data_IF_236136511564
#
_entry.id   IF_236136511564
#
_cell.length_a   1.000
_cell.length_b   1.000
_cell.length_c   1.000
_cell.angle_alpha   90.00
_cell.angle_beta   90.00
_cell.angle_gamma   90.00
#
_symmetry.space_group_name_H-M   'P 1'
#
loop_
_entity.id
_entity.type
_entity.pdbx_description
1 polymer ?
#
# COMPACT_ATOMS: atom_id res chain seq x y z
N UNK A 1 -18.56 -27.71 51.03
CA UNK A 1 -19.29 -27.44 50.17
C UNK A 1 -18.85 -27.36 48.68
N UNK A 2 -18.99 -27.81 47.69
CA UNK A 2 -18.56 -28.23 46.88
C UNK A 2 -19.24 -27.04 46.10
N UNK A 3 -18.67 -26.60 45.33
CA UNK A 3 -19.43 -25.32 44.84
C UNK A 3 -20.20 -26.27 43.06
N UNK A 4 -21.33 -25.97 42.93
CA UNK A 4 -21.99 -26.64 41.93
C UNK A 4 -21.34 -26.68 40.49
N UNK A 5 -21.07 -27.16 39.81
CA UNK A 5 -20.39 -26.83 38.61
C UNK A 5 -21.25 -25.60 37.66
N UNK A 6 -22.41 -25.27 37.41
CA UNK A 6 -23.26 -24.30 37.00
C UNK A 6 -22.64 -22.81 37.43
N UNK A 7 -22.17 -22.71 39.14
CA UNK A 7 -21.92 -21.81 39.60
C UNK A 7 -20.39 -21.38 38.74
N UNK A 8 -19.81 -22.92 39.01
CA UNK A 8 -18.17 -22.66 38.56
C UNK A 8 -18.28 -22.13 37.16
N UNK A 9 -19.05 -23.14 36.36
CA UNK A 9 -19.24 -21.93 34.79
C UNK A 9 -19.54 -20.65 34.71
N UNK A 10 -20.61 -20.03 35.21
CA UNK A 10 -20.87 -18.93 35.19
C UNK A 10 -19.14 -18.02 35.79
N UNK A 11 -19.24 -18.26 37.20
CA UNK A 11 -17.97 -17.65 37.66
C UNK A 11 -17.13 -17.41 36.53
N UNK A 12 -16.93 -18.60 35.79
CA UNK A 12 -15.40 -19.00 34.85
C UNK A 12 -16.20 -17.43 33.60
N UNK A 13 -17.31 -18.06 33.09
CA UNK A 13 -17.92 -16.60 31.96
C UNK A 13 -17.71 -15.25 32.46
N UNK A 14 -18.37 -14.57 33.70
CA UNK A 14 -18.15 -13.55 34.43
C UNK A 14 -17.06 -12.99 34.61
N UNK A 15 -15.69 -13.97 34.81
CA UNK A 15 -14.23 -13.23 34.90
C UNK A 15 -14.30 -13.09 33.39
N UNK A 16 -14.19 -14.21 32.54
CA UNK A 16 -13.82 -13.74 31.10
C UNK A 16 -14.53 -12.66 30.83
N UNK A 17 -16.24 -12.48 30.83
CA UNK A 17 -16.54 -10.91 30.53
C UNK A 17 -16.26 -9.64 31.45
N UNK A 18 -15.52 -10.06 32.33
CA UNK A 18 -14.99 -8.73 32.82
C UNK A 18 -13.53 -8.58 32.13
N UNK A 19 -12.99 -9.67 32.06
CA UNK A 19 -11.32 -9.24 31.29
C UNK A 19 -11.79 -8.41 29.53
N UNK A 20 -12.74 -9.03 29.31
CA UNK A 20 -12.94 -8.55 27.89
C UNK A 20 -13.28 -7.42 27.95
N UNK A 21 -14.51 -6.60 29.12
CA UNK A 21 -14.84 -5.83 29.32
C UNK A 21 -13.97 -4.88 29.68
N UNK A 22 -12.58 -4.85 30.65
CA UNK A 22 -11.56 -4.36 30.76
C UNK A 22 -11.02 -3.95 29.76
N UNK A 23 -10.70 -4.84 28.79
CA UNK A 23 -9.43 -4.53 27.59
C UNK A 23 -10.42 -3.49 26.54
N UNK A 24 -11.52 -3.45 26.39
CA UNK A 24 -12.48 -2.64 25.74
C UNK A 24 -12.63 -1.33 26.48
N UNK A 25 -12.65 -1.49 27.40
CA UNK A 25 -12.19 0.14 28.47
C UNK A 25 -11.09 0.72 28.38
N UNK A 26 -10.24 0.01 28.59
CA UNK A 26 -8.82 0.65 28.20
C UNK A 26 -8.48 0.91 26.70
N UNK A 27 -8.91 0.27 25.77
CA UNK A 27 -8.37 0.21 24.54
C UNK A 27 -9.56 1.79 23.80
N UNK A 28 -10.74 1.77 24.67
CA UNK A 28 -11.58 2.92 24.30
C UNK A 28 -10.67 4.19 25.09
N UNK A 29 -10.08 4.00 26.13
CA UNK A 29 -9.66 4.89 26.91
C UNK A 29 -8.27 5.27 26.10
N UNK A 30 -7.43 4.64 26.13
CA UNK A 30 -6.30 5.18 25.38
C UNK A 30 -6.78 5.41 23.66
N UNK A 31 -7.58 5.05 22.88
CA UNK A 31 -8.11 5.86 21.96
C UNK A 31 -9.53 6.66 21.98
N UNK A 32 -9.50 7.38 23.14
CA UNK A 32 -10.59 8.37 23.12
C UNK A 32 -10.32 9.75 22.16
N UNK A 33 -8.81 10.19 22.06
CA UNK A 33 -8.41 11.10 21.39
C UNK A 33 -8.28 11.11 19.97
N UNK A 34 -9.20 10.37 19.28
CA UNK A 34 -8.81 10.17 17.69
C UNK A 34 -8.29 11.54 17.05
N UNK A 35 -8.46 12.98 17.36
CA UNK A 35 -7.82 13.95 16.90
C UNK A 35 -6.41 14.20 17.29
N UNK A 36 -5.82 13.31 18.01
CA UNK A 36 -4.63 12.98 18.59
C UNK A 36 -3.82 12.12 17.34
N UNK A 37 -4.84 10.77 17.67
CA UNK A 37 -4.15 10.06 16.75
C UNK A 37 -3.83 10.70 15.22
N UNK A 38 -4.63 11.17 14.74
CA UNK A 38 -4.95 12.27 13.62
C UNK A 38 -3.96 12.92 13.34
N UNK A 39 -3.54 13.90 13.80
CA UNK A 39 -2.76 14.59 14.10
C UNK A 39 -1.06 14.13 14.30
N UNK A 40 -1.27 12.76 14.94
CA UNK A 40 0.29 12.40 14.99
C UNK A 40 0.10 11.92 13.61
N UNK A 41 -0.46 10.58 12.65
CA UNK A 41 -0.81 10.62 11.63
C UNK A 41 0.01 11.28 10.85
N UNK A 42 -1.18 12.42 10.33
CA UNK A 42 -0.58 13.41 9.76
C UNK A 42 0.54 13.62 9.43
N UNK A 43 1.83 14.26 10.81
CA UNK A 43 2.94 14.20 11.26
C UNK A 43 3.88 13.64 10.63
N UNK A 44 3.43 12.35 11.29
CA UNK A 44 4.44 11.13 10.85
C UNK A 44 4.62 11.12 9.19
N UNK A 45 3.45 11.18 8.52
CA UNK A 45 3.54 10.84 7.03
C UNK A 45 3.45 12.46 6.12
N UNK A 46 3.61 13.17 6.73
CA UNK A 46 4.46 14.55 6.71
C UNK A 46 5.74 14.33 6.90
N UNK A 47 6.32 13.96 7.78
CA UNK A 47 7.58 14.18 8.13
C UNK A 47 8.43 12.68 7.33
N UNK A 48 8.07 11.75 7.03
CA UNK A 48 8.55 10.89 6.04
C UNK A 48 8.28 10.98 4.20
N UNK A 49 7.07 11.94 3.53
CA UNK A 49 6.76 12.43 2.17
C UNK A 49 7.41 13.96 2.06
N UNK A 50 7.69 14.47 3.37
CA UNK A 50 8.40 15.76 3.22
C UNK A 50 6.68 16.71 2.81
N UNK A 51 5.73 16.19 2.60
CA UNK A 51 4.47 16.70 1.76
C UNK A 51 3.62 16.75 2.96
N UNK A 52 2.78 17.96 2.18
CA UNK A 52 1.46 18.09 3.37
C UNK A 52 0.59 16.97 3.19
N UNK A 53 -0.05 16.71 3.99
CA UNK A 53 -1.04 15.37 4.29
C UNK A 53 -2.34 16.48 4.79
N UNK A 54 -3.11 15.96 4.32
CA UNK A 54 -4.77 15.96 4.90
C UNK A 54 -5.74 14.69 5.15
N UNK A 55 -6.36 14.45 6.41
CA UNK A 55 -7.14 13.71 6.75
C UNK A 55 -8.34 14.38 7.00
N UNK A 56 -9.57 14.21 6.39
CA UNK A 56 -11.20 14.41 7.00
C UNK A 56 -11.08 14.05 8.18
N UNK A 57 -11.74 12.51 8.09
CA UNK A 57 -12.43 11.77 9.36
C UNK A 57 -11.04 10.93 10.05
N UNK A 58 -11.29 10.43 11.93
CA UNK A 58 -10.40 9.25 12.01
C UNK A 58 -11.49 8.75 13.08
N UNK A 59 -11.65 7.54 12.54
CA UNK A 59 -13.25 6.79 13.39
C UNK A 59 -11.94 5.57 14.22
N UNK A 60 -12.72 5.16 14.97
CA UNK A 60 -12.64 3.64 15.22
C UNK A 60 -13.37 3.24 15.32
N UNK A 61 -13.34 1.94 14.60
CA UNK A 61 -14.07 0.40 14.06
C UNK A 61 -13.48 -0.95 14.88
N UNK A 62 -14.51 -1.43 15.35
CA UNK A 62 -14.12 -2.77 16.35
C UNK A 62 -14.61 -3.94 16.15
N UNK A 63 -15.60 -3.23 14.70
CA UNK A 63 -16.38 -4.67 14.10
C UNK A 63 -15.82 -5.68 13.60
N UNK A 64 -14.92 -5.55 12.97
CA UNK A 64 -13.57 -5.98 11.92
C UNK A 64 -12.61 -6.16 12.92
N UNK A 65 -12.27 -6.34 14.01
CA UNK A 65 -11.02 -5.97 15.02
C UNK A 65 -10.68 -4.19 15.31
N UNK A 66 -10.24 -4.37 16.28
CA UNK A 66 -9.33 -2.77 16.98
C UNK A 66 -8.79 -2.08 15.87
N UNK A 67 -9.43 -1.04 14.85
CA UNK A 67 -8.60 -0.61 13.94
C UNK A 67 -9.15 1.17 14.01
N UNK A 68 -8.65 1.76 13.05
CA UNK A 68 -8.26 3.06 12.99
C UNK A 68 -8.74 3.35 11.78
N UNK A 69 -9.99 3.96 11.63
CA UNK A 69 -10.12 4.28 9.96
C UNK A 69 -9.97 5.96 9.79
N UNK A 70 -9.01 5.96 8.76
CA UNK A 70 -8.67 7.56 8.61
C UNK A 70 -9.78 7.55 7.27
N UNK A 71 -10.64 8.44 7.04
CA UNK A 71 -11.24 8.94 5.70
C UNK A 71 -10.63 10.07 5.36
N UNK A 72 -10.40 9.95 3.51
CA UNK A 72 -10.71 11.56 2.63
C UNK A 72 -9.08 11.72 3.22
N UNK A 73 -7.96 11.08 2.99
CA UNK A 73 -6.99 11.39 2.88
C UNK A 73 -6.39 11.69 1.49
N UNK A 74 -5.70 12.37 1.95
CA UNK A 74 -4.94 13.06 0.33
C UNK A 74 -3.10 13.75 0.70
N UNK A 75 -2.19 13.84 -0.24
CA UNK A 75 -0.99 13.66 0.06
C UNK A 75 -0.90 14.60 -1.29
N UNK A 76 -0.56 15.83 -0.67
CA UNK A 76 -0.35 17.21 -1.88
C UNK A 76 0.84 16.72 -3.01
N UNK A 77 0.95 16.98 -4.33
CA UNK A 77 1.83 17.08 -4.94
C UNK A 77 2.77 18.21 -4.71
N UNK A 78 4.27 17.55 -5.43
CA UNK A 78 5.19 18.54 -5.23
C UNK A 78 5.32 19.61 -6.58
N UNK A 79 4.61 18.95 -7.34
CA UNK A 79 4.84 19.99 -8.89
C UNK A 79 3.60 20.82 -9.21
N UNK A 80 1.83 20.92 -8.18
CA UNK A 80 1.05 21.15 -8.97
C UNK A 80 0.02 21.16 -7.45
N UNK A 81 -1.00 21.98 -8.03
CA UNK A 81 -1.98 22.03 -7.33
C UNK A 81 -2.88 20.67 -6.70
N UNK A 82 -2.98 19.48 -7.73
CA UNK A 82 -4.37 18.81 -7.54
C UNK A 82 -3.20 17.67 -6.72
N UNK A 83 -3.73 16.66 -5.76
CA UNK A 83 -3.06 15.88 -4.71
C UNK A 83 -2.55 14.91 -5.92
N UNK A 84 -1.22 14.24 -5.36
CA UNK A 84 -0.80 13.16 -5.66
C UNK A 84 -0.97 12.03 -5.33
N UNK A 85 -1.45 11.54 -3.85
CA UNK A 85 -1.90 10.61 -3.87
C UNK A 85 -3.06 11.02 -3.18
N UNK A 86 -4.41 10.47 -3.35
CA UNK A 86 -5.65 10.32 -2.55
C UNK A 86 -5.63 8.70 -2.11
N UNK A 87 -7.01 8.56 -1.27
CA UNK A 87 -7.58 7.37 -0.58
C UNK A 87 -9.03 7.57 -0.20
N UNK A 88 -10.27 7.15 -0.26
CA UNK A 88 -11.18 7.42 0.23
C UNK A 88 -10.98 6.96 1.88
N UNK A 89 -10.42 5.77 2.15
CA UNK A 89 -9.84 5.34 3.24
C UNK A 89 -8.58 4.55 3.58
N UNK A 90 -8.34 4.46 4.57
CA UNK A 90 -7.02 4.05 4.95
C UNK A 90 -7.45 3.13 6.73
N UNK A 91 -7.74 1.88 6.71
CA UNK A 91 -7.85 1.24 7.51
C UNK A 91 -6.52 0.80 8.14
N UNK A 92 -6.14 1.04 9.56
CA UNK A 92 -5.25 0.48 10.32
C UNK A 92 -5.79 -0.47 11.86
N UNK A 93 -5.21 -1.94 11.17
CA UNK A 93 -5.79 -2.89 12.34
C UNK A 93 -4.26 -3.15 13.08
N UNK A 94 -4.70 -3.31 14.35
CA UNK A 94 -4.04 -3.50 15.68
C UNK A 94 -3.99 -4.99 15.93
N UNK A 95 -2.99 -5.94 16.67
CA UNK A 95 -3.42 -6.68 17.13
C UNK A 95 -3.33 -6.23 18.90
N UNK A 96 -5.08 -7.05 19.54
CA UNK A 96 -5.31 -6.73 20.56
C UNK A 96 -4.19 -7.10 22.02
N UNK A 97 -3.57 -8.57 21.87
CA UNK A 97 -2.56 -9.10 22.80
C UNK A 97 -1.49 -7.90 23.37
N UNK A 98 -0.74 -7.38 22.08
CA UNK A 98 0.31 -6.40 22.58
C UNK A 98 -0.05 -5.27 22.72
N UNK A 99 -1.18 -4.40 22.85
CA UNK A 99 -2.04 -3.33 23.54
C UNK A 99 -2.09 -3.97 24.60
N UNK A 100 -2.64 -4.95 25.48
CA UNK A 100 -2.12 -5.12 27.24
C UNK A 100 -1.15 -4.88 27.51
N UNK A 101 0.15 -5.03 26.75
CA UNK A 101 1.19 -4.69 27.37
C UNK A 101 2.00 -2.99 26.85
N UNK A 102 0.55 -2.33 26.33
CA UNK A 102 1.11 -0.86 26.16
C UNK A 102 1.85 -0.97 24.77
N UNK A 103 1.92 -1.65 24.33
CA UNK A 103 2.75 -2.12 22.70
C UNK A 103 1.52 -1.82 22.05
N UNK A 104 1.78 -0.96 20.42
CA UNK A 104 0.90 -0.83 19.26
C UNK A 104 1.74 -1.44 18.64
N UNK A 105 0.93 -2.68 18.03
CA UNK A 105 1.58 -3.75 16.77
C UNK A 105 0.25 -4.19 15.46
N UNK A 106 0.91 -3.22 14.42
CA UNK A 106 -0.03 -3.10 13.52
C UNK A 106 -0.32 -4.91 12.61
N UNK A 107 -1.34 -4.84 12.40
CA UNK A 107 -1.50 -6.36 11.85
C UNK A 107 -1.76 -6.33 10.90
N UNK A 108 -2.74 -4.89 9.98
CA UNK A 108 -2.90 -5.42 9.10
C UNK A 108 -3.31 -3.52 8.38
N UNK A 109 -2.90 -3.97 7.52
CA UNK A 109 -3.31 -2.38 6.63
C UNK A 109 -4.22 -2.32 5.61
N UNK A 110 -5.45 -1.47 5.20
CA UNK A 110 -6.09 -1.66 4.09
C UNK A 110 -6.25 -0.60 3.56
N UNK A 111 -6.15 -0.17 2.17
CA UNK A 111 -6.37 1.36 1.40
C UNK A 111 -7.49 1.17 0.36
N UNK A 112 -8.59 1.60 0.93
CA UNK A 112 -9.42 1.78 -0.39
C UNK A 112 -9.97 2.94 -1.50
N UNK A 113 -9.63 2.94 -2.66
CA UNK A 113 -9.98 3.79 -3.48
C UNK A 113 -8.57 4.64 -3.48
N UNK A 114 -7.57 4.05 -3.52
CA UNK A 114 -6.50 4.98 -3.77
C UNK A 114 -6.59 5.17 -5.24
N UNK A 115 -6.39 6.84 -5.33
CA UNK A 115 -5.77 7.21 -6.58
C UNK A 115 -4.27 7.95 -6.84
N UNK A 116 -3.18 7.59 -7.00
CA UNK A 116 -1.94 7.99 -7.52
C UNK A 116 -1.68 8.74 -8.79
N UNK A 117 -1.21 9.70 -8.31
CA UNK A 117 -0.97 10.50 -9.94
C UNK A 117 0.50 10.59 -9.86
N UNK A 118 1.32 10.23 -11.30
CA UNK A 118 2.34 9.90 -11.44
C UNK A 118 3.17 11.23 -12.67
N UNK A 119 3.69 11.88 -12.44
CA UNK A 119 4.19 12.68 -13.43
C UNK A 119 5.75 12.26 -13.87
N UNK A 120 6.15 12.47 -14.52
CA UNK A 120 7.29 12.51 -15.28
C UNK A 120 7.77 13.72 -16.02
N UNK A 121 8.50 14.81 -15.53
CA UNK A 121 8.88 15.75 -16.25
C UNK A 121 9.73 16.30 -17.26
N UNK A 122 9.66 17.20 -18.23
CA UNK A 122 10.62 16.92 -19.15
C UNK A 122 11.81 16.74 -19.08
N UNK A 123 12.47 17.10 -17.90
CA UNK A 123 13.98 16.83 -17.48
C UNK A 123 13.93 15.18 -17.16
N UNK A 124 12.95 14.43 -16.59
CA UNK A 124 12.59 13.23 -16.92
C UNK A 124 12.65 12.92 -14.62
N UNK A 125 12.44 13.61 -14.60
CA UNK A 125 12.25 13.52 -12.89
C UNK A 125 11.12 13.56 -12.94
N UNK A 126 10.80 12.39 -11.52
CA UNK A 126 8.89 12.24 -11.27
C UNK A 126 8.47 12.70 -10.15
N UNK A 127 7.45 13.22 -9.98
CA UNK A 127 6.88 13.72 -9.00
C UNK A 127 6.76 13.09 -7.90
N UNK A 128 6.78 11.79 -7.76
CA UNK A 128 6.92 10.89 -6.15
C UNK A 128 8.34 11.14 -5.78
N UNK A 129 9.24 11.75 -6.69
CA UNK A 129 10.61 12.10 -6.18
C UNK A 129 11.45 10.66 -6.86
N UNK A 130 12.39 11.04 -5.94
CA UNK A 130 13.87 9.61 -6.37
C UNK A 130 13.75 8.69 -5.86
N UNK A 131 12.40 7.91 -6.68
CA UNK A 131 12.24 6.23 -5.64
C UNK A 131 13.62 5.68 -5.37
N UNK A 132 14.55 5.80 -6.14
CA UNK A 132 15.63 4.87 -6.19
C UNK A 132 16.53 5.40 -4.74
N UNK A 133 16.03 6.64 -3.94
CA UNK A 133 16.64 7.41 -3.26
C UNK A 133 16.15 7.17 -2.09
N UNK A 134 14.30 5.75 -2.44
CA UNK A 134 14.08 5.84 -0.93
C UNK A 134 14.14 4.31 -0.84
N UNK A 135 14.59 3.66 -1.91
CA UNK A 135 15.06 2.35 -1.64
C UNK A 135 16.61 1.86 -1.32
N UNK A 136 17.09 3.12 -1.78
CA UNK A 136 18.30 2.96 -1.17
C UNK A 136 18.96 3.69 -0.01
N UNK A 137 18.00 4.01 1.14
CA UNK A 137 17.77 4.44 2.30
C UNK A 137 18.29 3.08 3.45
N UNK A 138 19.34 4.02 4.60
CA UNK A 138 20.13 2.88 4.87
C UNK A 138 18.81 2.05 5.90
N UNK A 139 19.49 1.13 6.90
CA UNK A 139 18.43 0.33 7.70
C UNK A 139 18.07 1.17 8.53
N UNK A 140 18.40 1.58 9.14
CA UNK A 140 18.26 2.96 10.55
C UNK A 140 17.26 3.75 10.24
N UNK A 141 17.20 3.72 8.88
CA UNK A 141 16.26 4.94 8.60
C UNK A 141 14.95 5.00 9.37
N UNK A 142 13.86 6.33 9.02
CA UNK A 142 13.12 6.23 10.11
C UNK A 142 11.61 5.43 8.89
N UNK A 143 12.40 5.70 7.68
CA UNK A 143 11.27 5.81 6.61
C UNK A 143 11.32 4.24 6.37
N UNK A 144 12.83 3.15 6.43
CA UNK A 144 13.01 1.69 6.04
C UNK A 144 12.41 1.06 7.47
N UNK A 145 12.16 1.53 8.41
CA UNK A 145 11.34 1.11 9.52
C UNK A 145 9.56 0.95 9.39
N UNK A 146 9.50 2.36 9.03
CA UNK A 146 7.66 2.41 8.52
C UNK A 146 7.66 1.34 7.19
N UNK A 147 8.39 0.81 6.34
CA UNK A 147 8.39 0.35 5.38
C UNK A 147 8.24 -1.07 5.90
N UNK A 148 9.17 -1.69 6.68
CA UNK A 148 9.47 -2.80 7.35
C UNK A 148 8.24 -3.20 7.63
N UNK A 149 7.72 -2.49 9.26
CA UNK A 149 6.45 -2.52 9.43
C UNK A 149 5.16 -2.74 9.05
N UNK A 150 5.07 -2.17 7.33
CA UNK A 150 4.35 -2.21 6.65
C UNK A 150 4.30 -3.33 5.79
N UNK A 151 5.59 -4.03 5.55
CA UNK A 151 5.75 -5.41 4.40
C UNK A 151 5.48 -6.16 5.55
N UNK A 152 6.12 -5.97 7.07
CA UNK A 152 6.02 -7.23 7.72
C UNK A 152 4.61 -7.46 8.13
N UNK A 153 3.19 -6.19 7.69
CA UNK A 153 2.21 -6.57 8.38
C UNK A 153 1.04 -7.09 6.76
N UNK A 154 0.26 -7.31 6.90
CA UNK A 154 -0.41 -8.01 6.02
C UNK A 154 -1.03 -6.67 5.09
N UNK A 155 -0.44 -6.10 3.77
CA UNK A 155 -1.01 -4.91 3.53
C UNK A 155 -1.85 -4.72 2.30
N UNK A 156 -2.95 -4.71 2.07
CA UNK A 156 -4.07 -4.22 1.21
C UNK A 156 -4.70 -3.09 0.38
N UNK A 157 -4.45 -2.83 -0.66
CA UNK A 157 -5.05 -1.76 -1.52
C UNK A 157 -6.10 -2.43 -2.63
N UNK A 158 -7.34 -1.56 -2.08
CA UNK A 158 -9.14 -2.09 -2.62
C UNK A 158 -9.23 -1.16 -3.92
N UNK A 159 -9.56 -1.56 -5.32
CA UNK A 159 -10.21 -0.44 -6.34
C UNK A 159 -9.15 0.83 -6.06
N UNK A 160 -8.33 0.13 -6.42
CA UNK A 160 -6.74 1.74 -7.13
C UNK A 160 -6.87 2.03 -8.28
N UNK A 161 -6.87 2.95 -8.05
CA UNK A 161 -5.92 3.67 -9.63
C UNK A 161 -4.80 4.50 -10.18
N UNK A 162 -4.24 4.19 -10.74
CA UNK A 162 -3.12 5.17 -11.32
C UNK A 162 -2.78 5.85 -12.73
N UNK A 163 -2.73 7.52 -12.59
CA UNK A 163 -2.57 7.90 -13.50
C UNK A 163 -0.86 8.71 -13.62
N UNK A 164 -0.69 7.77 -14.87
CA UNK A 164 0.76 8.57 -15.28
C UNK A 164 1.19 9.23 -16.37
N UNK A 165 1.67 10.28 -16.12
CA UNK A 165 2.18 11.56 -17.18
C UNK A 165 3.16 11.52 -17.41
N UNK A 166 3.71 11.67 -19.11
CA UNK A 166 4.95 11.45 -19.09
C UNK A 166 5.58 12.69 -20.28
N UNK A 167 6.21 13.72 -19.55
CA UNK A 167 6.58 14.64 -20.86
C UNK A 167 7.85 14.89 -21.09
N UNK A 168 8.66 13.56 -20.97
CA UNK A 168 10.07 13.28 -21.40
C UNK A 168 10.06 13.19 -22.96
N UNK A 169 10.41 13.59 -23.77
CA UNK A 169 10.63 13.61 -25.26
C UNK A 169 8.99 14.06 -25.92
N UNK A 170 8.15 14.18 -24.76
CA UNK A 170 7.11 14.74 -25.39
C UNK A 170 6.54 16.23 -26.09
N UNK A 171 6.06 16.44 -26.51
CA UNK A 171 5.36 18.11 -26.47
C UNK A 171 4.55 18.46 -25.31
N UNK A 172 4.85 19.53 -24.87
CA UNK A 172 3.85 19.86 -23.60
C UNK A 172 2.47 19.76 -23.31
N UNK A 173 1.80 19.75 -24.37
CA UNK A 173 0.53 19.76 -24.06
C UNK A 173 -0.02 18.83 -24.80
N UNK A 174 0.89 17.30 -25.07
CA UNK A 174 0.53 16.37 -25.25
C UNK A 174 1.50 14.89 -24.27
N UNK A 175 1.37 14.65 -23.19
CA UNK A 175 1.91 14.02 -22.83
C UNK A 175 1.57 12.32 -22.83
N UNK A 176 2.72 11.52 -22.76
CA UNK A 176 1.86 10.07 -22.73
C UNK A 176 1.36 9.86 -21.49
N UNK A 177 0.20 9.66 -21.83
CA UNK A 177 -0.84 9.43 -21.13
C UNK A 177 -1.27 7.25 -20.42
N UNK A 178 -0.53 7.19 -19.18
CA UNK A 178 -1.31 5.55 -18.87
C UNK A 178 -1.72 6.10 -17.63
N UNK A 179 -2.95 5.68 -18.12
CA UNK A 179 -3.84 4.79 -16.71
C UNK A 179 -4.26 3.31 -16.36
N UNK A 180 -4.19 3.05 -15.18
CA UNK A 180 -4.53 2.05 -14.52
C UNK A 180 -5.73 1.51 -13.80
N UNK A 181 -6.49 1.30 -13.54
CA UNK A 181 -8.17 0.97 -12.92
C UNK A 181 -7.99 -0.24 -12.01
N UNK A 182 -9.02 -0.20 -11.23
CA UNK A 182 -9.33 -1.15 -10.24
C UNK A 182 -8.01 -2.13 -9.86
N UNK A 183 -7.11 -0.94 -9.62
CA UNK A 183 -6.03 -2.18 -8.77
C UNK A 183 -6.16 -2.63 -7.45
N UNK A 184 -5.81 -3.82 -7.12
CA UNK A 184 -5.81 -4.49 -6.26
C UNK A 184 -4.32 -5.02 -5.70
N UNK A 185 -3.67 -4.17 -4.70
CA UNK A 185 -2.42 -5.11 -4.43
C UNK A 185 -2.68 -5.70 -2.84
N UNK A 186 -1.96 -6.95 -2.74
CA UNK A 186 -1.47 -7.40 -1.84
C UNK A 186 -0.33 -7.97 -1.02
N UNK A 187 -0.07 -7.61 0.22
CA UNK A 187 1.16 -8.63 0.61
C UNK A 187 1.10 -9.03 1.74
N UNK A 188 1.03 -10.23 2.15
CA UNK A 188 1.26 -11.48 3.35
C UNK A 188 2.32 -12.52 3.45
N UNK A 189 2.34 -12.36 4.87
CA UNK A 189 3.53 -13.28 5.04
C UNK A 189 2.95 -14.82 4.91
N UNK A 190 3.86 -15.77 4.62
CA UNK A 190 3.50 -16.87 4.18
C UNK A 190 3.25 -18.07 5.53
N UNK A 191 2.87 -18.51 5.82
CA UNK A 191 2.85 -19.28 6.35
C UNK A 191 3.08 -20.49 6.69
N UNK A 192 3.73 -20.51 5.87
CA UNK A 192 4.46 -22.52 5.43
C UNK A 192 6.12 -22.06 5.85
N UNK A 193 6.22 -20.59 4.96
CA UNK A 193 7.96 -21.09 4.92
C UNK A 193 8.00 -19.17 4.60
N UNK A 194 9.09 -18.19 4.90
CA UNK A 194 9.41 -17.55 5.32
C UNK A 194 9.24 -16.25 4.31
N UNK A 195 8.66 -16.82 3.01
CA UNK A 195 8.84 -15.52 1.96
C UNK A 195 8.06 -15.07 2.30
N UNK A 196 7.54 -13.57 1.93
CA UNK A 196 6.06 -12.55 2.01
C UNK A 196 5.54 -12.75 0.28
N UNK A 197 4.43 -13.06 0.27
CA UNK A 197 3.71 -13.04 -1.22
C UNK A 197 3.34 -11.64 -1.66
N UNK A 198 3.33 -11.49 -2.55
CA UNK A 198 2.79 -10.23 -3.37
C UNK A 198 1.62 -10.45 -4.33
N UNK A 199 0.53 -9.85 -4.28
CA UNK A 199 -0.21 -9.62 -6.03
C UNK A 199 -0.61 -8.07 -5.91
N UNK A 200 -0.29 -8.13 -7.47
CA UNK A 200 -0.58 -6.75 -7.67
C UNK A 200 -1.38 -7.11 -9.28
N UNK A 201 -2.84 -6.85 -9.25
CA UNK A 201 -3.69 -7.14 -10.37
C UNK A 201 -4.75 -5.66 -10.86
N UNK A 202 -4.79 -5.45 -11.89
CA UNK A 202 -5.39 -4.02 -12.44
C UNK A 202 -6.18 -4.07 -13.83
N UNK A 203 -6.44 -3.26 -14.44
CA UNK A 203 -6.73 -3.16 -15.71
C UNK A 203 -6.25 -1.74 -16.28
N UNK A 204 -6.28 -2.13 -17.54
CA UNK A 204 -5.87 -0.76 -18.50
C UNK A 204 -6.85 -0.20 -19.81
N UNK A 205 -7.24 0.64 -19.26
CA UNK A 205 -8.81 1.23 -19.90
C UNK A 205 -8.11 0.96 -21.58
N UNK A 206 -8.87 0.15 -22.19
CA UNK A 206 -9.22 0.73 -23.76
C UNK A 206 -10.33 0.69 -24.63
N UNK A 207 -10.28 1.20 -25.53
CA UNK A 207 -11.49 2.02 -26.58
C UNK A 207 -12.60 0.79 -26.40
N UNK A 208 -12.02 -0.89 -26.53
CA UNK A 208 -13.06 -1.75 -27.14
C UNK A 208 -13.28 -2.48 -25.51
N UNK A 209 -11.84 -2.72 -25.29
CA UNK A 209 -12.47 -3.67 -23.73
C UNK A 209 -11.02 -2.99 -22.73
N UNK A 210 -11.38 -3.22 -21.44
CA UNK A 210 -10.23 -3.04 -20.36
C UNK A 210 -9.36 -4.73 -20.77
N UNK A 211 -7.93 -4.17 -20.97
CA UNK A 211 -6.94 -4.92 -20.88
C UNK A 211 -6.15 -5.74 -19.01
N UNK A 212 -6.59 -6.45 -18.46
CA UNK A 212 -5.88 -6.69 -17.48
C UNK A 212 -4.54 -7.24 -17.75
N UNK A 213 -4.04 -6.91 -16.30
CA UNK A 213 -2.63 -7.14 -15.96
C UNK A 213 -2.50 -7.84 -14.56
N UNK A 214 -1.27 -8.81 -14.52
CA UNK A 214 -1.25 -9.22 -12.70
C UNK A 214 -0.01 -9.29 -13.21
N UNK A 215 0.63 -9.18 -11.90
CA UNK A 215 2.10 -9.49 -11.30
C UNK A 215 2.27 -10.00 -9.83
N UNK A 216 2.59 -10.94 -9.51
CA UNK A 216 2.13 -11.54 -8.24
C UNK A 216 3.53 -12.39 -8.17
N UNK A 217 4.03 -12.94 -6.73
CA UNK A 217 5.32 -13.41 -6.80
C UNK A 217 5.50 -13.94 -4.96
N UNK A 218 6.64 -13.89 -4.85
CA UNK A 218 7.62 -13.60 -3.15
C UNK A 218 8.78 -13.19 -3.37
N UNK A 219 9.19 -12.52 -2.09
CA UNK A 219 10.00 -12.11 -1.79
C UNK A 219 10.34 -12.11 -0.11
N UNK A 220 11.76 -12.41 -0.18
CA UNK A 220 12.54 -12.59 0.82
C UNK A 220 13.95 -11.62 1.84
N UNK A 221 14.25 -12.25 2.76
CA UNK A 221 15.60 -11.21 2.68
C UNK A 221 15.16 -9.95 3.37
N UNK A 222 14.06 -9.83 3.83
CA UNK A 222 13.75 -8.29 4.86
C UNK A 222 14.56 -8.04 5.89
N UNK A 223 15.95 -8.09 5.93
CA UNK A 223 16.99 -7.31 7.00
C UNK A 223 17.02 -5.98 7.20
N UNK A 224 17.41 -6.20 8.51
CA UNK A 224 17.51 -4.92 9.02
C UNK A 224 19.45 -4.24 8.24
N UNK A 225 20.54 -5.31 7.95
CA UNK A 225 21.59 -5.44 7.75
C UNK A 225 22.00 -4.53 6.40
N UNK A 226 20.93 -5.14 5.37
CA UNK A 226 20.77 -4.91 4.05
C UNK A 226 19.67 -3.96 3.49
N UNK A 227 18.62 -3.51 4.35
CA UNK A 227 17.40 -2.67 4.24
C UNK A 227 16.96 -3.42 2.81
N UNK A 228 16.17 -2.09 2.05
CA UNK A 228 15.45 -2.52 0.71
C UNK A 228 16.29 -3.53 -0.10
N UNK A 229 17.57 -2.84 -0.24
CA UNK A 229 18.06 -3.11 -1.57
C UNK A 229 18.48 -4.95 -1.36
N UNK A 230 18.45 -5.58 -0.10
CA UNK A 230 19.36 -6.88 -0.24
C UNK A 230 17.69 -7.83 -0.32
N UNK A 231 16.56 -7.61 -0.20
CA UNK A 231 15.49 -8.10 -0.90
C UNK A 231 15.69 -9.10 -2.27
N UNK A 232 15.45 -10.26 -1.97
CA UNK A 232 15.23 -11.13 -3.51
C UNK A 232 13.35 -11.31 -3.67
N UNK A 233 13.81 -11.26 -4.67
CA UNK A 233 12.16 -10.93 -5.07
C UNK A 233 11.78 -12.07 -6.49
N UNK A 234 11.03 -13.29 -6.62
CA UNK A 234 10.90 -14.09 -7.65
C UNK A 234 9.33 -13.99 -7.85
N UNK A 235 8.71 -14.03 -8.94
CA UNK A 235 7.86 -13.42 -9.72
C UNK A 235 7.49 -13.70 -11.33
N UNK A 236 6.03 -13.19 -11.46
CA UNK A 236 5.49 -13.67 -12.79
C UNK A 236 4.76 -12.05 -13.04
N UNK A 237 4.78 -11.48 -14.43
CA UNK A 237 4.03 -10.60 -14.93
C UNK A 237 3.09 -11.19 -15.92
N UNK A 238 2.12 -11.17 -16.25
CA UNK A 238 0.77 -11.55 -17.25
C UNK A 238 0.58 -10.40 -17.56
N UNK A 239 0.10 -10.07 -18.79
CA UNK A 239 -0.87 -8.85 -19.87
C UNK A 239 -1.14 -9.72 -20.82
N UNK A 240 -2.84 -9.48 -20.28
CA UNK A 240 -3.89 -9.59 -21.98
C UNK A 240 -3.57 -9.09 -23.00
N UNK A 241 -4.22 -9.16 -23.88
CA UNK A 241 -3.93 -8.35 -24.93
C UNK A 241 -4.44 -7.51 -25.23
N UNK A 242 -3.21 -6.36 -25.03
CA UNK A 242 -3.38 -4.93 -25.36
C UNK A 242 -3.03 -4.30 -26.36
N UNK A 243 -4.17 -3.47 -26.85
CA UNK A 243 -4.29 -3.08 -28.34
C UNK A 243 -2.94 -1.83 -28.43
N UNK A 244 -1.73 -2.38 -28.68
CA UNK A 244 -1.11 -1.45 -29.26
C UNK A 244 -1.15 -0.01 -29.73
N UNK A 245 -1.98 0.06 -30.97
CA UNK A 245 -2.29 1.10 -31.50
C UNK A 245 -2.41 2.35 -30.81
N UNK A 246 -3.46 2.21 -29.73
CA UNK A 246 -3.72 3.82 -28.74
C UNK A 246 -1.95 4.29 -28.09
N UNK A 247 -0.76 3.79 -28.58
CA UNK A 247 0.81 4.35 -28.31
C UNK A 247 1.47 4.45 -29.37
N UNK A 248 1.35 4.69 -30.63
CA UNK A 248 1.49 4.73 -31.62
C UNK A 248 2.18 6.26 -31.82
N UNK A 249 1.43 7.01 -31.53
CA UNK A 249 1.72 8.50 -31.56
C UNK A 249 2.62 9.22 -30.81
N UNK A 250 2.68 8.07 -29.19
CA UNK A 250 4.22 8.20 -28.29
C UNK A 250 5.84 7.49 -28.69
N UNK A 251 5.32 6.57 -29.58
CA UNK A 251 6.73 5.38 -29.85
C UNK A 251 6.80 5.60 -31.34
N UNK A 252 6.33 6.85 -32.27
CA UNK A 252 6.45 7.19 -33.61
C UNK A 252 7.73 5.83 -34.10
N UNK A 253 8.67 6.36 -33.76
CA UNK A 253 10.20 5.56 -33.99
C UNK A 253 9.94 3.75 -33.95
N UNK A 254 9.42 3.14 -32.91
CA UNK A 254 9.52 2.10 -32.72
C UNK A 254 7.53 1.48 -33.21
N UNK A 255 6.76 1.87 -33.27
CA UNK A 255 5.80 1.69 -33.45
C UNK A 255 5.01 2.29 -35.08
N UNK A 256 5.64 2.94 -35.55
CA UNK A 256 5.21 4.01 -36.70
C UNK A 256 4.18 3.27 -37.99
N UNK A 257 4.20 1.78 -38.01
CA UNK A 257 3.64 0.99 -39.25
C UNK A 257 2.97 -0.13 -38.45
N UNK A 258 3.03 -0.05 -37.25
CA UNK A 258 2.97 -1.48 -36.34
C UNK A 258 1.34 -1.48 -35.68
N UNK A 259 0.23 -1.76 -35.97
CA UNK A 259 -1.14 -2.01 -35.04
C UNK A 259 -1.04 -3.64 -34.82
N UNK A 260 -1.60 -3.76 -33.54
CA UNK A 260 -1.93 -5.34 -33.12
C UNK A 260 -1.68 -5.48 -31.34
N UNK A 261 -1.79 -6.47 -31.28
CA UNK A 261 -2.04 -6.84 -30.22
C UNK A 261 -0.75 -6.87 -29.06
N UNK A 262 -0.28 -6.73 -27.99
CA UNK A 262 0.70 -7.15 -26.92
C UNK A 262 0.42 -7.91 -25.96
N UNK A 263 0.33 -9.54 -25.99
CA UNK A 263 0.53 -9.99 -24.74
C UNK A 263 1.49 -10.47 -23.72
N UNK A 264 2.08 -10.65 -22.74
CA UNK A 264 3.27 -10.79 -22.12
C UNK A 264 2.92 -11.97 -21.16
N UNK A 265 3.68 -12.82 -21.37
CA UNK A 265 4.09 -13.82 -19.91
C UNK A 265 5.25 -14.04 -19.74
N UNK A 266 5.79 -13.37 -18.77
CA UNK A 266 7.23 -13.89 -18.33
C UNK A 266 7.42 -14.01 -16.68
N UNK A 267 8.48 -14.68 -16.08
CA UNK A 267 8.94 -14.76 -15.33
C UNK A 267 10.40 -13.96 -14.83
N UNK A 268 10.32 -13.26 -13.57
CA UNK A 268 11.51 -12.29 -13.08
C UNK A 268 12.56 -13.12 -12.35
N UNK A 269 13.43 -12.77 -11.67
CA UNK A 269 13.96 -13.38 -10.46
C UNK A 269 15.27 -12.38 -10.12
N UNK A 270 15.12 -11.84 -8.91
CA UNK A 270 16.58 -11.04 -8.56
C UNK A 270 16.19 -10.66 -7.45
N UNK A 271 17.45 -9.51 -6.99
CA UNK A 271 17.35 -8.69 -5.85
C UNK A 271 16.96 -7.20 -6.54
N UNK A 272 16.18 -6.67 -5.89
CA UNK A 272 15.24 -5.46 -5.78
C UNK A 272 16.24 -4.65 -6.16
N UNK A 273 17.33 -3.98 -6.02
CA UNK A 273 18.12 -3.31 -6.61
C UNK A 273 18.74 -3.68 -8.12
N UNK A 274 18.74 -4.99 -8.41
CA UNK A 274 19.07 -5.29 -9.73
C UNK A 274 18.20 -5.36 -10.55
N UNK A 275 16.77 -5.41 -10.37
CA UNK A 275 15.85 -4.95 -11.35
C UNK A 275 14.91 -3.57 -11.63
N UNK A 276 15.52 -3.03 -10.74
CA UNK A 276 15.77 -1.11 -10.99
C UNK A 276 16.57 -0.17 -11.43
N UNK A 277 17.61 -1.26 -11.92
CA UNK A 277 18.58 -0.56 -12.76
C UNK A 277 18.55 -0.77 -14.08
#
# INVERSE_FOLDING_TARGET
MPLSKKRVIFYSFFVLFLGVFSIFSLAHYQLRNLGEVKNLAIEKIEELTRRKVSIGEAEMDIVRGLSILLKDVSVKSRWGSEPELTAHSVRVVVKLLPLLEKRIEVKQIIVQGASLQVVRNASGQFSLGDVQKWISQPADSQLFKVLKVSLMSQVMVEDGSLHFQDYLDQPKDKPLQLEMNHIHFSVRKSLVKSPYQFSLKGEIPNSEASTAFKVFGAFDNLSEEKGLTGISIDGKFRLNPLNISRFQQYFKKVLAKNSGWLSIDSSFSGNLEGILK
#
